data_IF_655079788066
#
_entry.id   IF_655079788066
#
_cell.length_a   1.000
_cell.length_b   1.000
_cell.length_c   1.000
_cell.angle_alpha   90.00
_cell.angle_beta   90.00
_cell.angle_gamma   90.00
#
_symmetry.space_group_name_H-M   'P 1'
#
loop_
_entity.id
_entity.type
_entity.pdbx_description
1 polymer ?
#
# COMPACT_ATOMS: atom_id res chain seq x y z
N UNK A 1 -11.13 18.28 19.11
CA UNK A 1 -9.85 16.71 19.42
C UNK A 1 -10.55 15.91 18.26
N UNK A 2 -9.99 16.05 17.27
CA UNK A 2 -10.24 14.89 16.07
C UNK A 2 -9.64 13.61 16.24
N UNK A 3 -9.41 12.67 15.96
CA UNK A 3 -8.75 11.20 15.92
C UNK A 3 -8.89 10.94 14.53
N UNK A 4 -7.29 10.86 14.28
CA UNK A 4 -6.88 11.10 13.01
C UNK A 4 -5.79 9.66 12.52
N UNK A 5 -6.02 9.61 11.68
CA UNK A 5 -4.98 8.12 11.46
C UNK A 5 -4.03 8.79 10.23
N UNK A 6 -2.73 8.66 10.23
CA UNK A 6 -1.60 9.22 9.66
C UNK A 6 -0.62 8.02 9.13
N UNK A 7 -0.64 8.33 7.39
CA UNK A 7 0.19 7.35 6.92
C UNK A 7 1.46 8.06 6.14
N UNK A 8 3.03 7.77 6.21
CA UNK A 8 4.07 8.10 5.72
C UNK A 8 4.12 7.36 4.54
N UNK A 9 4.82 8.28 3.38
CA UNK A 9 4.57 7.75 1.98
C UNK A 9 6.05 8.35 1.41
N UNK A 10 6.90 7.37 0.59
CA UNK A 10 8.03 7.98 0.07
C UNK A 10 7.32 8.73 -1.26
N UNK A 11 6.65 8.97 -1.41
CA UNK A 11 6.13 10.30 -2.77
C UNK A 11 4.98 10.89 -2.28
N UNK A 12 5.01 11.93 -3.32
CA UNK A 12 3.35 12.67 -3.37
C UNK A 12 1.97 11.72 -3.98
N UNK A 13 2.66 11.44 -5.29
CA UNK A 13 2.03 10.26 -6.01
C UNK A 13 1.81 8.91 -5.22
N UNK A 14 2.21 8.36 -4.58
CA UNK A 14 1.83 7.44 -3.40
C UNK A 14 0.61 8.11 -2.43
N UNK A 15 1.01 9.00 -1.76
CA UNK A 15 0.04 9.55 -1.28
C UNK A 15 -1.21 10.01 -1.86
N UNK A 16 -1.26 10.61 -3.02
CA UNK A 16 -2.43 10.85 -3.78
C UNK A 16 -3.38 9.35 -4.21
N UNK A 17 -2.40 8.46 -4.40
CA UNK A 17 -3.12 7.14 -4.76
C UNK A 17 -3.97 6.48 -3.78
N UNK A 18 -3.60 6.61 -2.32
CA UNK A 18 -3.86 6.59 -1.30
C UNK A 18 -5.31 7.78 -0.83
N UNK A 19 -5.08 8.59 -1.33
CA UNK A 19 -6.21 9.88 -0.88
C UNK A 19 -7.14 9.44 -2.17
N UNK A 20 -7.13 9.12 -3.14
CA UNK A 20 -8.08 8.42 -4.56
C UNK A 20 -8.72 7.31 -3.53
N UNK A 21 -8.19 6.22 -3.29
CA UNK A 21 -8.54 4.80 -2.52
C UNK A 21 -9.56 5.16 -1.60
N UNK A 22 -9.13 6.32 -0.59
CA UNK A 22 -9.72 6.65 0.59
C UNK A 22 -11.50 7.91 -0.06
N UNK A 23 -11.20 7.95 -1.21
CA UNK A 23 -12.36 9.02 -2.12
C UNK A 23 -13.57 7.88 -2.82
N UNK A 24 -12.63 7.06 -3.56
CA UNK A 24 -13.51 5.57 -3.57
C UNK A 24 -13.99 5.07 -2.69
N UNK A 25 -13.93 4.97 -1.58
CA UNK A 25 -14.67 4.41 -0.23
C UNK A 25 -15.98 5.29 0.44
N UNK A 26 -15.29 6.65 0.42
CA UNK A 26 -16.55 7.50 0.34
C UNK A 26 -16.02 8.84 1.37
N UNK A 27 -14.46 8.87 1.53
CA UNK A 27 -14.43 9.78 2.40
C UNK A 27 -14.34 11.19 1.45
N UNK A 28 -14.74 12.16 2.25
CA UNK A 28 -14.53 13.33 1.63
C UNK A 28 -12.95 14.04 1.56
N UNK A 29 -12.81 15.55 0.53
CA UNK A 29 -11.80 15.99 0.57
C UNK A 29 -11.60 16.93 1.63
N UNK A 30 -12.79 16.71 2.85
CA UNK A 30 -12.74 17.32 4.13
C UNK A 30 -12.60 16.56 5.06
N UNK A 31 -11.65 15.58 4.95
CA UNK A 31 -11.25 14.13 6.02
C UNK A 31 -10.12 13.77 5.51
N UNK A 32 -9.52 14.18 4.78
CA UNK A 32 -7.85 14.32 4.05
C UNK A 32 -6.82 15.26 3.95
N UNK A 33 -6.00 15.00 4.37
CA UNK A 33 -4.96 16.67 4.06
C UNK A 33 -3.66 15.80 3.85
N UNK A 34 -3.08 15.63 2.51
CA UNK A 34 -1.60 15.68 2.79
C UNK A 34 -0.72 16.80 3.03
N UNK A 35 0.45 16.28 3.57
CA UNK A 35 1.04 17.61 4.05
C UNK A 35 2.80 16.64 3.25
N UNK A 36 3.83 17.92 2.94
CA UNK A 36 4.97 17.67 2.77
C UNK A 36 5.86 17.75 4.10
N UNK A 37 6.42 17.06 4.74
CA UNK A 37 7.59 16.83 5.53
C UNK A 37 9.16 17.67 5.07
N UNK A 38 9.24 18.76 5.81
CA UNK A 38 10.49 18.76 5.15
C UNK A 38 11.68 18.66 6.48
N UNK A 39 12.19 17.77 6.04
CA UNK A 39 13.50 18.04 7.04
C UNK A 39 14.61 18.69 6.80
N UNK A 40 15.12 19.36 7.42
CA UNK A 40 16.42 20.51 7.04
C UNK A 40 17.37 19.88 6.34
N UNK A 41 18.23 19.95 5.56
CA UNK A 41 18.68 19.32 4.76
C UNK A 41 20.03 18.90 5.66
N UNK A 42 20.33 18.38 5.74
CA UNK A 42 21.26 17.22 6.02
C UNK A 42 22.64 17.95 5.22
N UNK A 43 23.41 18.62 5.66
CA UNK A 43 24.34 19.59 4.81
C UNK A 43 25.39 18.40 4.27
N UNK A 44 25.34 17.36 3.16
CA UNK A 44 25.95 16.77 2.22
C UNK A 44 25.57 16.79 1.08
N UNK A 45 26.50 17.62 0.51
CA UNK A 45 26.50 17.63 -1.17
C UNK A 45 27.15 16.83 -1.42
N UNK A 46 26.90 15.50 -1.81
CA UNK A 46 27.64 14.95 -2.92
C UNK A 46 26.72 14.72 -4.22
N UNK A 47 27.61 15.03 -4.98
CA UNK A 47 27.12 15.05 -6.68
C UNK A 47 26.68 13.75 -6.96
N UNK A 48 25.59 13.01 -6.84
CA UNK A 48 25.08 11.92 -7.25
C UNK A 48 23.52 12.13 -7.03
N UNK A 49 22.52 11.70 -8.42
CA UNK A 49 21.07 11.69 -8.31
C UNK A 49 20.54 11.01 -7.15
N UNK A 50 20.94 11.56 -5.91
CA UNK A 50 20.85 9.69 -5.52
C UNK A 50 19.74 10.63 -4.24
N UNK A 51 18.24 9.86 -3.95
CA UNK A 51 17.34 9.68 -3.22
C UNK A 51 16.84 10.70 -2.22
N UNK A 52 15.83 11.30 -2.65
CA UNK A 52 15.39 12.42 -1.70
C UNK A 52 14.95 11.15 -0.46
N UNK A 53 14.88 11.15 0.60
CA UNK A 53 14.59 10.55 2.21
C UNK A 53 13.26 9.98 1.47
N UNK A 54 13.08 8.36 1.53
CA UNK A 54 12.11 8.23 0.79
C UNK A 54 10.70 8.15 2.10
N UNK A 55 10.25 9.26 2.96
CA UNK A 55 9.72 9.18 3.84
C UNK A 55 8.73 10.62 4.15
N UNK A 56 9.05 11.51 2.97
CA UNK A 56 8.80 12.87 3.14
C UNK A 56 7.47 13.48 3.08
N UNK A 57 6.81 12.41 2.62
CA UNK A 57 5.13 12.99 2.61
C UNK A 57 4.18 12.30 3.46
N UNK A 58 3.11 12.71 4.18
CA UNK A 58 2.33 12.07 5.51
C UNK A 58 0.94 12.34 4.47
N UNK A 59 0.05 11.94 4.60
CA UNK A 59 -1.45 11.48 4.34
C UNK A 59 -1.83 11.54 5.68
N UNK A 60 -2.95 12.61 5.91
CA UNK A 60 -3.37 12.56 7.42
C UNK A 60 -5.04 12.49 6.88
N UNK A 61 -6.01 11.18 8.07
CA UNK A 61 -7.34 11.18 7.71
C UNK A 61 -8.23 11.50 8.86
N UNK A 62 -9.24 12.03 8.71
CA UNK A 62 -9.77 12.70 10.15
C UNK A 62 -10.74 11.51 9.95
N UNK A 63 -10.99 10.51 11.08
CA UNK A 63 -11.73 9.46 11.32
C UNK A 63 -13.15 9.52 12.63
N UNK A 64 -13.47 10.89 12.30
CA UNK A 64 -14.54 11.24 13.47
C UNK A 64 -15.98 10.32 13.03
N UNK A 65 -16.29 9.27 12.39
CA UNK A 65 -17.45 8.38 12.01
C UNK A 65 -16.80 6.73 11.93
N UNK A 66 -15.68 6.65 13.08
CA UNK A 66 -15.51 5.14 13.31
C UNK A 66 -14.67 4.24 11.97
N UNK A 67 -14.94 5.16 10.96
CA UNK A 67 -14.14 4.59 9.63
C UNK A 67 -12.84 3.95 9.75
N UNK A 68 -12.56 4.10 11.11
CA UNK A 68 -10.15 4.16 11.23
C UNK A 68 -10.22 2.65 10.40
N UNK A 69 -10.65 1.35 11.07
CA UNK A 69 -9.96 0.39 9.95
C UNK A 69 -10.03 0.57 8.90
N UNK A 70 -10.83 1.10 7.94
CA UNK A 70 -11.07 1.63 6.44
C UNK A 70 -9.87 1.75 5.94
N UNK A 71 -9.53 3.17 6.89
CA UNK A 71 -8.27 3.94 6.88
C UNK A 71 -7.44 3.15 6.87
N UNK A 72 -7.08 2.47 7.70
CA UNK A 72 -6.09 1.51 8.08
C UNK A 72 -5.77 0.72 6.99
N UNK A 73 -6.77 0.19 6.36
CA UNK A 73 -6.11 -1.07 5.25
C UNK A 73 -5.86 -0.72 3.98
N UNK A 74 -6.62 0.83 3.59
CA UNK A 74 -6.22 1.64 2.49
C UNK A 74 -4.97 2.26 2.83
N UNK A 75 -4.51 2.70 3.80
CA UNK A 75 -3.16 3.43 3.87
C UNK A 75 -2.33 2.15 3.32
N UNK A 76 -2.49 0.98 4.18
CA UNK A 76 -1.38 -0.54 3.70
C UNK A 76 -1.79 -0.65 2.48
N UNK A 77 -2.28 -0.85 1.70
CA UNK A 77 -2.75 -1.31 0.91
C UNK A 77 -2.25 -0.61 -0.39
N UNK A 78 -2.17 0.93 0.13
CA UNK A 78 -1.59 2.01 -1.21
C UNK A 78 0.33 2.02 -0.80
N UNK A 79 0.90 1.08 0.75
CA UNK A 79 2.19 1.07 0.78
C UNK A 79 2.45 2.16 1.38
N UNK A 80 2.30 2.66 2.25
CA UNK A 80 2.57 3.60 3.48
C UNK A 80 3.18 2.61 4.18
N UNK A 81 4.96 3.02 5.07
CA UNK A 81 5.24 2.85 5.57
C UNK A 81 5.53 2.74 6.69
N UNK A 82 5.10 3.40 7.77
CA UNK A 82 4.72 4.12 8.68
C UNK A 82 3.07 4.27 8.75
N UNK A 83 2.53 3.96 9.51
CA UNK A 83 0.83 4.00 9.95
C UNK A 83 0.88 4.39 11.83
N UNK A 84 0.61 5.78 12.18
CA UNK A 84 0.39 6.39 13.23
C UNK A 84 -0.94 6.76 13.18
N UNK A 85 -1.43 6.73 14.45
CA UNK A 85 -3.18 7.19 15.23
C UNK A 85 -2.30 8.69 16.15
N UNK A 86 -2.87 10.18 15.84
CA UNK A 86 -2.47 10.99 16.13
C UNK A 86 -4.34 11.51 16.75
N UNK A 87 -4.07 12.40 17.48
CA UNK A 87 -5.20 13.26 17.99
C UNK A 87 -4.65 14.55 18.06
N UNK A 88 -5.73 15.40 16.91
CA UNK A 88 -5.47 16.80 16.68
C UNK A 88 -6.63 17.76 16.45
N UNK A 89 -5.95 19.26 15.86
CA UNK A 89 -7.15 20.02 15.66
C UNK A 89 -7.29 19.96 13.90
N UNK A 90 -8.82 19.76 13.59
CA UNK A 90 -9.00 19.43 12.38
C UNK A 90 -9.54 20.73 12.08
N UNK A 91 -9.72 21.55 10.58
CA UNK A 91 -10.13 22.87 10.37
C UNK A 91 -10.09 23.10 8.60
N UNK A 92 -11.04 22.86 8.34
CA UNK A 92 -11.57 23.34 7.06
C UNK A 92 -10.77 22.86 6.06
N UNK A 93 -10.66 20.75 6.35
CA UNK A 93 -10.18 19.74 5.95
C UNK A 93 -8.75 19.60 5.88
N UNK A 94 -7.85 20.21 6.87
CA UNK A 94 -6.77 20.14 7.12
C UNK A 94 -6.58 19.86 9.03
N UNK A 95 -5.35 19.35 8.80
CA UNK A 95 -4.91 18.77 10.34
C UNK A 95 -3.88 20.07 10.38
N UNK A 96 -4.38 21.05 11.28
CA UNK A 96 -3.64 22.51 11.55
C UNK A 96 -2.76 22.62 12.45
N UNK A 97 -3.00 21.29 13.31
CA UNK A 97 -1.79 21.27 14.74
C UNK A 97 -0.87 20.05 14.14
N UNK A 98 -0.70 19.84 12.71
CA UNK A 98 0.17 18.79 12.89
C UNK A 98 2.20 19.31 13.42
N UNK A 99 2.16 18.55 13.76
CA UNK A 99 3.55 18.33 14.20
C UNK A 99 4.46 17.05 13.83
N UNK A 100 5.64 17.78 12.58
CA UNK A 100 6.33 16.08 12.57
C UNK A 100 7.60 15.71 13.54
N UNK A 101 7.63 15.97 14.66
CA UNK A 101 8.73 15.72 15.26
C UNK A 101 7.97 14.91 16.73
N UNK A 102 6.40 15.13 16.55
CA UNK A 102 6.27 14.41 17.60
C UNK A 102 4.95 13.03 16.56
N UNK A 103 5.32 11.83 17.16
CA UNK A 103 4.95 10.98 16.61
C UNK A 103 3.88 10.24 17.55
N UNK A 104 2.85 9.58 16.82
CA UNK A 104 1.40 9.20 17.59
C UNK A 104 1.97 8.33 17.90
N UNK A 105 0.70 7.50 18.11
CA UNK A 105 0.90 6.45 18.73
C UNK A 105 0.84 4.76 17.17
N UNK A 106 1.62 3.92 17.33
CA UNK A 106 1.56 3.39 16.40
C UNK A 106 0.83 2.32 16.12
N UNK A 107 0.39 2.08 14.93
CA UNK A 107 -0.88 1.15 14.59
C UNK A 107 0.49 -0.44 14.57
N UNK A 108 -0.44 -0.79 15.52
CA UNK A 108 -0.41 -2.48 15.53
C UNK A 108 -0.49 -3.20 14.46
N UNK A 109 0.14 -4.12 14.02
CA UNK A 109 0.29 -5.53 13.23
C UNK A 109 -1.41 -5.76 13.58
N UNK A 110 -2.50 -5.43 12.84
CA UNK A 110 -3.66 -6.73 13.72
C UNK A 110 -4.81 -6.04 13.64
N UNK A 111 -4.77 -4.64 13.30
CA UNK A 111 -6.28 -3.79 13.36
C UNK A 111 -6.26 -3.48 12.28
N UNK A 112 -7.54 -3.86 11.63
CA UNK A 112 -7.82 -3.82 9.49
C UNK A 112 -8.17 -4.96 9.45
N UNK A 113 -7.99 -6.46 10.08
CA UNK A 113 -8.21 -7.48 9.17
C UNK A 113 -9.24 -8.06 9.06
N UNK A 114 -10.47 -7.68 8.10
CA UNK A 114 -11.31 -7.95 7.24
C UNK A 114 -10.47 -9.29 6.44
N UNK A 115 -10.42 -10.38 6.77
CA UNK A 115 -9.77 -11.31 5.69
C UNK A 115 -10.76 -11.71 4.73
N UNK A 116 -9.93 -11.92 3.14
CA UNK A 116 -9.02 -12.38 2.96
C UNK A 116 -8.21 -11.44 2.43
N UNK A 117 -7.08 -11.35 2.14
CA UNK A 117 -6.30 -10.77 1.27
C UNK A 117 -5.91 -11.50 -0.21
N UNK A 118 -6.29 -11.41 -1.11
CA UNK A 118 -6.18 -11.49 -2.33
C UNK A 118 -3.96 -11.55 -2.18
N UNK A 119 -3.61 -13.22 -2.23
CA UNK A 119 -2.46 -13.34 -2.44
C UNK A 119 -1.91 -12.06 -3.06
N UNK A 120 -0.84 -11.25 -3.01
CA UNK A 120 -0.09 -10.55 -3.89
C UNK A 120 0.70 -12.23 -4.93
N UNK A 121 -0.09 -12.05 -6.26
CA UNK A 121 0.76 -12.94 -6.84
C UNK A 121 2.21 -12.76 -7.35
N UNK A 122 2.68 -12.82 -6.80
CA UNK A 122 4.50 -13.54 -7.32
C UNK A 122 4.97 -13.90 -5.77
N UNK A 123 4.32 -15.44 -6.49
CA UNK A 123 5.20 -16.51 -5.97
C UNK A 123 4.87 -17.09 -7.65
N UNK A 124 6.01 -16.38 -8.46
CA UNK A 124 6.42 -17.60 -9.77
C UNK A 124 7.58 -16.92 -9.59
N UNK A 125 8.87 -18.38 -9.03
CA UNK A 125 9.84 -18.20 -9.19
C UNK A 125 10.19 -17.92 -10.57
N UNK A 126 11.31 -16.99 -10.89
CA UNK A 126 12.56 -16.87 -11.88
C UNK A 126 12.56 -18.37 -12.00
N UNK A 127 12.44 -19.64 -12.52
CA UNK A 127 13.52 -20.69 -12.91
C UNK A 127 13.05 -20.86 -14.53
N UNK A 128 13.28 -20.33 -15.38
CA UNK A 128 13.62 -20.79 -16.91
C UNK A 128 13.92 -22.23 -16.85
N UNK A 129 13.78 -23.57 -17.08
CA UNK A 129 14.19 -24.37 -17.27
C UNK A 129 13.42 -24.87 -18.55
N UNK A 130 14.09 -24.69 -19.63
CA UNK A 130 13.73 -24.81 -21.17
C UNK A 130 13.29 -26.51 -20.61
N UNK A 131 12.12 -26.77 -21.40
CA UNK A 131 12.19 -28.28 -21.70
C UNK A 131 10.92 -27.70 -23.13
N UNK A 132 11.58 -28.08 -24.27
CA UNK A 132 11.15 -27.69 -25.54
C UNK A 132 9.77 -28.82 -25.94
N UNK A 133 8.91 -28.57 -25.86
CA UNK A 133 7.61 -28.96 -26.39
C UNK A 133 8.52 -29.47 -28.52
N UNK A 134 8.50 -30.76 -28.61
CA UNK A 134 7.68 -31.08 -29.25
C UNK A 134 7.62 -33.05 -29.95
N UNK A 135 6.17 -33.53 -30.00
CA UNK A 135 6.01 -34.54 -30.32
C UNK A 135 5.39 -35.18 -29.58
N UNK A 136 3.79 -35.40 -30.26
CA UNK A 136 3.68 -36.98 -30.35
C UNK A 136 3.93 -37.75 -30.11
N UNK A 137 2.95 -38.48 -29.05
CA UNK A 137 2.87 -39.51 -27.78
C UNK A 137 1.12 -39.86 -27.77
N UNK A 138 0.71 -38.82 -28.50
CA UNK A 138 -0.92 -39.54 -28.65
C UNK A 138 -1.57 -40.74 -29.03
N UNK A 139 -0.65 -40.82 -30.39
CA UNK A 139 -0.35 -41.74 -31.38
C UNK A 139 -0.51 -43.34 -30.72
N UNK A 140 -0.12 -43.43 -29.68
CA UNK A 140 0.55 -44.89 -29.19
C UNK A 140 -1.14 -45.54 -28.30
N UNK A 141 -1.88 -44.39 -27.71
CA UNK A 141 -3.06 -45.65 -26.86
C UNK A 141 -4.29 -46.37 -28.25
N UNK A 142 -3.95 -45.76 -29.28
CA UNK A 142 -5.17 -45.96 -30.48
C UNK A 142 -4.96 -47.27 -30.99
N UNK A 143 -3.43 -47.29 -31.07
CA UNK A 143 -3.29 -49.35 -31.94
C UNK A 143 -3.91 -50.72 -30.50
N UNK A 144 -3.49 -49.88 -30.04
CA UNK A 144 -3.42 -51.09 -29.11
C UNK A 144 -4.81 -51.91 -28.57
N UNK A 145 -5.81 -50.98 -28.72
CA UNK A 145 -7.16 -51.51 -29.20
C UNK A 145 -8.05 -52.00 -30.28
N UNK A 146 -6.74 -52.66 -30.81
CA UNK A 146 -7.18 -53.79 -32.37
C UNK A 146 -7.06 -54.93 -32.41
N UNK A 147 -6.23 -55.26 -31.44
CA UNK A 147 -5.94 -56.84 -31.36
C UNK A 147 -6.44 -57.58 -30.63
N UNK A 148 -7.41 -57.05 -29.48
CA UNK A 148 -8.28 -57.72 -28.88
C UNK A 148 -9.39 -57.83 -28.90
N UNK A 149 -9.89 -57.62 -30.69
CA UNK A 149 -10.96 -58.01 -30.72
C UNK A 149 -10.81 -58.72 -31.88
N UNK A 150 -10.81 -59.97 -32.31
CA UNK A 150 -11.82 -61.33 -33.21
C UNK A 150 -12.61 -60.36 -34.08
#
# INVERSE_FOLDING_TARGET
MSSIIAGRFDSLASAEDAARTLFARGFSVWDVSIVSVQHPASDQQDDTAAQQPADNVMLAACVNNGLGSVVIDVLRETGASQLERAQGTWECGQWTDFDPARHGEPVREGEGEYWPRPLASDATAEESTGNEDPGSELEHFVNQKRVEHD
#
